data_IF_348837237895
#
_entry.id   IF_348837237895
#
_cell.length_a   1.000
_cell.length_b   1.000
_cell.length_c   1.000
_cell.angle_alpha   90.00
_cell.angle_beta   90.00
_cell.angle_gamma   90.00
#
_symmetry.space_group_name_H-M   'P 1'
#
loop_
_entity.id
_entity.type
_entity.pdbx_description
1 polymer ?
#
# COMPACT_ATOMS: atom_id res chain seq x y z
N UNK A 1 -3.76 1.58 12.19
CA UNK A 1 -2.64 1.71 11.90
C UNK A 1 -1.56 1.34 11.12
N UNK A 2 -1.22 1.25 9.72
CA UNK A 2 -0.33 0.95 8.67
C UNK A 2 1.22 2.16 8.73
N UNK A 3 1.56 1.56 8.42
CA UNK A 3 3.23 1.97 8.67
C UNK A 3 4.22 1.32 7.96
N UNK A 4 5.41 1.48 7.53
CA UNK A 4 6.43 1.12 6.75
C UNK A 4 7.51 1.86 6.08
N UNK A 5 7.58 0.78 4.62
CA UNK A 5 8.87 1.46 3.95
C UNK A 5 8.60 0.98 2.39
N UNK A 6 8.84 2.18 1.57
CA UNK A 6 8.99 1.42 -0.05
C UNK A 6 10.39 1.16 -0.96
N UNK A 7 10.38 0.32 -0.76
CA UNK A 7 11.45 0.06 -1.84
C UNK A 7 11.73 -0.56 -3.01
N UNK A 8 13.15 -0.26 -3.80
CA UNK A 8 13.39 -0.88 -5.06
C UNK A 8 13.27 -2.51 -4.46
N UNK A 9 13.47 -3.48 -5.67
CA UNK A 9 14.35 -4.29 -5.50
C UNK A 9 15.76 -4.85 -5.33
N UNK A 10 16.41 -3.45 -5.56
CA UNK A 10 17.86 -3.16 -4.84
C UNK A 10 18.35 -2.60 -3.35
N UNK A 11 17.00 -2.55 -2.79
CA UNK A 11 16.99 -1.91 -1.46
C UNK A 11 16.89 -0.18 -1.49
N UNK A 12 17.00 0.44 -2.31
CA UNK A 12 16.76 1.97 -2.58
C UNK A 12 15.02 2.60 -1.94
N UNK A 13 15.33 3.63 -1.53
CA UNK A 13 14.05 4.26 -1.14
C UNK A 13 13.18 4.98 -2.32
N UNK A 14 11.70 4.55 -2.14
CA UNK A 14 10.61 5.27 -3.20
C UNK A 14 10.11 6.33 -2.60
N UNK A 15 10.23 7.11 -2.75
CA UNK A 15 9.28 8.38 -1.99
C UNK A 15 8.09 9.14 -2.44
N UNK A 16 8.00 9.02 -4.09
CA UNK A 16 7.19 9.50 -5.14
C UNK A 16 6.57 8.04 -5.52
N UNK A 17 4.73 7.73 -5.32
CA UNK A 17 5.02 6.42 -5.54
C UNK A 17 3.05 7.26 -5.90
N UNK A 18 2.60 6.74 -6.77
CA UNK A 18 0.99 6.50 -6.79
C UNK A 18 0.20 5.55 -6.07
N UNK A 19 -0.41 5.58 -5.17
CA UNK A 19 -0.78 4.07 -4.37
C UNK A 19 -2.51 4.76 -3.95
N UNK A 20 -3.19 3.90 -4.08
CA UNK A 20 -4.15 3.84 -2.97
C UNK A 20 -4.58 2.95 -2.20
N UNK A 21 -4.72 3.63 -1.08
CA UNK A 21 -5.89 3.15 -0.16
C UNK A 21 -7.11 2.94 0.23
N UNK A 22 -7.65 1.78 -0.10
CA UNK A 22 -9.19 1.32 0.00
C UNK A 22 -9.83 0.56 1.04
N UNK A 23 -11.17 0.60 1.32
CA UNK A 23 -11.46 -0.59 2.52
C UNK A 23 -11.36 -1.93 2.16
N UNK A 24 -11.87 -2.92 2.74
CA UNK A 24 -11.85 -4.38 2.54
C UNK A 24 -13.04 -4.34 3.47
N UNK A 25 -14.34 -5.34 2.90
CA UNK A 25 -15.38 -5.37 4.08
C UNK A 25 -15.27 -6.58 4.50
N UNK A 26 -14.28 -7.28 4.28
CA UNK A 26 -13.69 -8.73 4.78
C UNK A 26 -12.75 -9.18 5.04
N UNK A 27 -11.98 -9.72 5.76
CA UNK A 27 -10.37 -10.65 5.97
C UNK A 27 -10.07 -11.00 4.86
N UNK A 28 -11.13 -11.90 3.90
CA UNK A 28 -11.05 -13.05 3.29
C UNK A 28 -11.91 -12.14 1.94
N UNK A 29 -11.65 -11.16 1.19
CA UNK A 29 -12.05 -10.98 0.09
C UNK A 29 -11.95 -11.71 -1.54
N UNK A 30 -13.41 -12.65 -2.06
CA UNK A 30 -12.80 -12.91 -3.33
C UNK A 30 -12.10 -12.52 -3.94
N UNK A 31 -11.62 -12.63 -5.14
CA UNK A 31 -10.67 -12.32 -6.22
C UNK A 31 -11.74 -11.75 -6.75
N UNK A 32 -11.58 -10.41 -6.81
CA UNK A 32 -12.12 -9.18 -7.79
C UNK A 32 -13.29 -8.48 -6.84
N UNK A 33 -13.07 -8.67 -5.64
CA UNK A 33 -14.08 -7.90 -4.27
C UNK A 33 -12.94 -7.02 -3.80
N UNK A 34 -11.83 -5.94 -4.43
CA UNK A 34 -11.64 -5.13 -3.85
C UNK A 34 -11.84 -4.70 -3.23
N UNK A 35 -11.34 -3.62 -2.52
CA UNK A 35 -12.36 -2.54 -1.98
C UNK A 35 -12.77 -1.61 -2.92
N UNK A 36 -14.13 -1.08 -2.48
CA UNK A 36 -14.62 -0.11 -3.64
C UNK A 36 -14.30 1.59 -3.52
N UNK A 37 -13.99 1.47 -2.01
CA UNK A 37 -14.08 2.94 -1.40
C UNK A 37 -12.87 3.44 -1.01
N UNK A 38 -12.23 4.90 -1.48
CA UNK A 38 -10.63 5.08 -0.26
C UNK A 38 -11.08 5.05 0.98
N UNK A 39 -10.31 5.17 2.03
CA UNK A 39 -10.46 4.74 3.19
C UNK A 39 -9.06 5.95 3.84
N UNK A 40 -8.00 6.26 2.92
CA UNK A 40 -6.86 7.22 4.09
C UNK A 40 -6.00 7.66 2.36
N UNK A 41 -4.99 8.17 3.30
CA UNK A 41 -4.02 8.55 2.51
C UNK A 41 -2.96 8.27 3.27
N UNK A 42 -1.39 7.89 2.55
CA UNK A 42 0.00 8.19 3.22
C UNK A 42 0.75 9.12 2.99
N UNK A 43 1.33 9.49 4.57
CA UNK A 43 2.60 10.43 4.69
C UNK A 43 4.21 9.74 4.13
N UNK A 44 4.52 9.96 3.00
CA UNK A 44 5.72 9.43 3.04
C UNK A 44 6.71 10.45 2.81
N UNK A 45 7.68 9.92 3.36
CA UNK A 45 9.21 10.54 3.23
C UNK A 45 9.48 10.66 2.27
N UNK A 46 10.99 11.02 1.97
CA UNK A 46 11.70 10.94 1.13
C UNK A 46 13.08 10.01 1.34
N UNK A 47 12.89 9.51 1.89
CA UNK A 47 13.18 7.96 2.33
C UNK A 47 13.00 6.54 2.37
N UNK A 48 11.58 6.90 1.79
CA UNK A 48 10.61 5.84 1.61
C UNK A 48 9.81 5.43 2.71
N UNK A 49 9.61 5.79 3.83
CA UNK A 49 8.98 5.38 5.02
C UNK A 49 7.35 5.83 4.84
N UNK A 50 6.57 5.44 5.33
CA UNK A 50 5.11 6.05 4.73
C UNK A 50 4.30 5.28 6.24
N UNK A 51 3.54 6.15 6.66
CA UNK A 51 2.30 6.08 7.74
C UNK A 51 1.05 6.53 7.14
N UNK A 52 0.17 5.88 7.50
CA UNK A 52 -0.93 5.65 6.99
C UNK A 52 -2.08 6.38 8.20
N UNK A 53 -2.70 7.55 7.38
CA UNK A 53 -3.63 8.40 7.93
C UNK A 53 -4.98 7.84 7.89
N UNK A 54 -5.89 6.68 8.46
CA UNK A 54 -7.13 6.42 8.47
C UNK A 54 -7.98 6.77 9.33
N UNK A 55 -9.30 7.56 9.00
CA UNK A 55 -10.25 8.14 10.02
C UNK A 55 -10.93 7.46 11.09
N UNK A 56 -11.36 6.06 10.74
CA UNK A 56 -12.01 5.20 10.79
C UNK A 56 -11.22 3.89 10.77
N UNK A 57 -11.98 2.73 11.77
CA UNK A 57 -11.33 1.47 11.74
C UNK A 57 -12.20 0.26 11.25
N UNK A 58 -11.61 -0.21 10.52
CA UNK A 58 -12.13 -1.60 9.42
C UNK A 58 -11.69 -2.54 9.59
N UNK A 59 -12.31 -3.34 9.23
CA UNK A 59 -12.37 -4.85 9.52
C UNK A 59 -10.49 -5.12 8.74
N UNK A 60 -10.27 -4.81 7.32
CA UNK A 60 -9.05 -5.12 6.22
C UNK A 60 -9.24 -3.88 5.63
N UNK A 61 -7.67 -3.37 5.03
CA UNK A 61 -7.67 -2.48 3.93
C UNK A 61 -6.78 -3.20 3.07
N UNK A 62 -6.87 -2.65 1.99
CA UNK A 62 -6.19 -3.08 0.12
C UNK A 62 -5.34 -1.81 0.24
N UNK A 63 -3.36 -2.12 0.13
CA UNK A 63 -2.87 -0.92 -0.24
C UNK A 63 -2.86 -1.58 -1.60
N UNK A 64 -2.48 -0.89 -2.59
CA UNK A 64 -2.49 -0.93 -3.95
C UNK A 64 -1.08 0.25 -4.32
N UNK A 65 -0.22 -0.41 -4.91
CA UNK A 65 0.63 0.87 -6.01
C UNK A 65 0.47 0.33 -7.02
N UNK A 66 -0.02 1.91 -7.72
CA UNK A 66 0.16 1.90 -8.50
C UNK A 66 0.46 2.26 -9.73
N UNK A 67 1.12 2.04 -11.18
CA UNK A 67 1.15 2.65 -12.43
C UNK A 67 2.78 2.78 -12.77
N UNK A 68 3.04 3.32 -13.67
CA UNK A 68 4.48 4.04 -14.27
C UNK A 68 5.39 3.32 -14.60
N UNK A 69 6.36 3.24 -13.47
CA UNK A 69 7.17 2.74 -13.55
C UNK A 69 7.76 0.88 -12.37
N UNK A 70 6.64 0.96 -11.82
CA UNK A 70 7.06 -0.62 -11.03
C UNK A 70 5.74 -1.58 -11.70
N UNK A 71 5.89 -2.76 -11.46
CA UNK A 71 4.82 -3.66 -11.33
C UNK A 71 3.87 -3.51 -10.18
N UNK A 72 2.32 -3.48 -10.37
CA UNK A 72 1.52 -3.51 -9.63
C UNK A 72 1.83 -4.26 -7.87
N UNK A 73 1.62 -3.77 -6.88
CA UNK A 73 1.57 -4.36 -5.93
C UNK A 73 0.29 -4.40 -5.17
N UNK A 74 -0.53 -5.44 -4.57
CA UNK A 74 -1.51 -5.35 -4.12
C UNK A 74 -1.20 -5.84 -2.37
N UNK A 75 -1.76 -5.68 -1.61
CA UNK A 75 -1.45 -6.14 -0.02
C UNK A 75 -2.82 -5.65 0.86
N UNK A 76 -3.09 -7.07 1.13
CA UNK A 76 -4.34 -6.95 2.29
C UNK A 76 -3.81 -6.95 4.16
N UNK A 77 -4.19 -5.91 4.28
CA UNK A 77 -4.03 -5.74 6.14
C UNK A 77 -5.39 -5.93 6.91
N UNK A 78 -4.98 -6.76 7.95
CA UNK A 78 -6.14 -6.99 9.02
C UNK A 78 -6.08 -6.24 10.61
N UNK A 79 -5.12 -5.94 10.32
CA UNK A 79 -4.24 -5.28 11.87
C UNK A 79 -3.41 -4.22 11.71
N UNK A 80 -3.00 -3.36 12.46
CA UNK A 80 -1.91 -2.69 12.33
C UNK A 80 -0.38 -3.16 12.14
N UNK A 81 0.19 -3.01 11.83
CA UNK A 81 1.56 -3.50 10.77
C UNK A 81 2.43 -2.21 10.35
N UNK A 82 3.77 -2.84 11.00
CA UNK A 82 4.75 -2.21 10.23
C UNK A 82 5.92 -3.20 8.61
N UNK A 83 5.39 -2.51 8.10
CA UNK A 83 6.03 -3.46 6.60
C UNK A 83 6.90 -2.93 5.14
N UNK A 84 7.66 -3.88 5.09
CA UNK A 84 8.82 -3.53 3.87
C UNK A 84 7.65 -4.08 2.59
N UNK A 85 7.51 -3.08 1.60
CA UNK A 85 7.06 -3.07 0.13
C UNK A 85 8.17 -3.14 -1.01
N UNK A 86 8.74 -3.88 -1.31
CA UNK A 86 9.56 -4.09 -2.65
C UNK A 86 8.99 -4.18 -3.77
N UNK A 87 9.02 -2.89 -4.19
CA UNK A 87 8.88 -3.05 -5.93
C UNK A 87 9.33 -3.09 -7.04
N UNK A 88 9.13 -4.14 -8.01
CA UNK A 88 9.66 -4.05 -8.96
C UNK A 88 9.76 -3.37 -10.27
N UNK A 89 10.84 -3.02 -10.52
CA UNK A 89 10.60 -1.88 -11.60
C UNK A 89 10.30 -2.86 -13.16
N UNK A 90 9.41 -2.21 -13.99
CA UNK A 90 9.34 -3.09 -15.04
C UNK A 90 10.91 -3.18 -15.82
N UNK A 91 11.17 -4.68 -16.48
CA UNK A 91 12.17 -4.01 -17.15
C UNK A 91 12.02 -3.47 -18.39
N UNK A 92 13.13 -2.63 -19.10
CA UNK A 92 13.00 -2.14 -20.03
C UNK A 92 13.23 -2.79 -21.41
#
# INVERSE_FOLDING_TARGET
MLQGRFLTGDGKPLPELDFVLLDAPNENPEPGNVGSLPVGTLEISKEGYFRSNIPRRYAAYYLGVMGGKYHPVEVLFSKDTCVEVYLVPYKH
#
